data_IF_801956940327
#
_entry.id   IF_801956940327
#
_cell.length_a   1.000
_cell.length_b   1.000
_cell.length_c   1.000
_cell.angle_alpha   90.00
_cell.angle_beta   90.00
_cell.angle_gamma   90.00
#
_symmetry.space_group_name_H-M   'P 1'
#
loop_
_entity.id
_entity.type
_entity.pdbx_description
1 polymer ?
#
# COMPACT_ATOMS: atom_id res chain seq x y z
N UNK A 1 -11.26 -1.49 3.05
CA UNK A 1 -9.80 -0.83 3.99
C UNK A 1 -8.63 0.08 3.34
N UNK A 2 -8.40 1.03 4.04
CA UNK A 2 -7.64 1.44 3.36
C UNK A 2 -5.78 1.34 3.73
N UNK A 3 -5.02 1.38 3.15
CA UNK A 3 -3.50 1.21 3.31
C UNK A 3 -2.95 2.30 3.51
N UNK A 4 -2.09 2.84 4.30
CA UNK A 4 -1.55 4.09 4.29
C UNK A 4 0.35 3.86 4.27
N UNK A 5 1.06 4.74 3.92
CA UNK A 5 2.37 4.99 3.66
C UNK A 5 2.58 4.26 4.86
N UNK A 6 2.11 4.64 6.22
CA UNK A 6 2.98 3.69 7.57
C UNK A 6 2.97 2.67 7.43
N UNK A 7 1.87 1.59 6.95
CA UNK A 7 1.70 0.50 6.77
C UNK A 7 3.01 0.03 5.94
N UNK A 8 2.76 0.90 4.62
CA UNK A 8 4.12 0.28 3.54
C UNK A 8 5.39 0.19 4.48
N UNK A 9 5.84 1.33 5.18
CA UNK A 9 6.88 1.62 5.95
C UNK A 9 7.16 0.94 6.78
N UNK A 10 6.15 0.03 7.86
CA UNK A 10 6.34 -1.11 8.93
C UNK A 10 6.60 -2.27 8.02
N UNK A 11 6.76 -2.49 6.48
CA UNK A 11 6.42 -3.79 6.10
C UNK A 11 8.18 -3.59 5.44
N UNK A 12 8.66 -2.44 5.60
CA UNK A 12 10.47 -2.46 4.59
C UNK A 12 10.17 -1.58 3.34
N UNK A 13 8.93 -1.31 2.93
CA UNK A 13 9.07 -0.65 1.69
C UNK A 13 9.45 1.23 1.55
N UNK A 14 10.25 1.81 1.16
CA UNK A 14 10.52 2.95 1.02
C UNK A 14 9.60 4.22 0.57
N UNK A 15 9.67 5.10 1.05
CA UNK A 15 8.72 6.14 0.35
C UNK A 15 9.18 6.44 -0.95
N UNK A 16 10.21 6.74 -1.26
CA UNK A 16 10.96 6.93 -3.11
C UNK A 16 9.66 5.57 -3.99
N UNK A 17 10.27 4.38 -3.46
CA UNK A 17 9.60 3.30 -4.23
C UNK A 17 8.06 3.56 -4.21
N UNK A 18 7.15 3.82 -2.96
CA UNK A 18 5.78 4.08 -3.20
C UNK A 18 5.35 5.13 -3.84
N UNK A 19 6.47 6.07 -3.68
CA UNK A 19 5.79 7.14 -4.96
C UNK A 19 5.92 6.94 -6.37
N UNK A 20 7.04 5.98 -6.46
CA UNK A 20 6.97 5.50 -8.08
C UNK A 20 5.88 4.62 -8.21
N UNK A 21 5.60 3.78 -7.06
CA UNK A 21 4.48 2.90 -7.31
C UNK A 21 3.34 3.47 -8.04
N UNK A 22 2.82 4.79 -6.97
CA UNK A 22 1.88 5.56 -6.86
C UNK A 22 1.80 6.40 -8.36
N UNK A 23 2.88 6.75 -9.23
CA UNK A 23 3.28 7.56 -10.30
C UNK A 23 2.35 6.63 -11.46
N UNK A 24 3.44 5.60 -11.16
CA UNK A 24 3.31 4.00 -12.34
C UNK A 24 1.21 4.23 -12.56
N UNK A 25 0.86 3.75 -11.58
CA UNK A 25 -0.42 3.45 -11.72
C UNK A 25 -1.52 4.36 -11.45
N UNK A 26 -0.99 5.92 -11.39
CA UNK A 26 -1.65 7.16 -11.76
C UNK A 26 -2.84 6.97 -10.30
N UNK A 27 -2.12 6.48 -9.84
CA UNK A 27 -2.45 6.65 -8.37
C UNK A 27 -2.02 8.32 -7.53
N UNK A 28 -3.39 8.67 -6.59
CA UNK A 28 -2.94 10.18 -5.90
C UNK A 28 -1.47 10.02 -4.68
N UNK A 29 -0.79 10.72 -5.19
CA UNK A 29 0.14 10.71 -3.73
C UNK A 29 -0.27 10.99 -2.59
N UNK A 30 -0.81 12.28 -2.58
CA UNK A 30 -1.05 12.89 -1.67
C UNK A 30 -2.46 12.36 -0.80
N UNK A 31 -3.48 11.66 -1.36
CA UNK A 31 -4.10 11.17 -0.81
C UNK A 31 -3.77 10.02 0.08
N UNK A 32 -2.48 9.43 -0.76
CA UNK A 32 -2.08 7.93 0.02
C UNK A 32 -1.12 8.40 1.22
N UNK A 33 -0.72 9.61 1.17
CA UNK A 33 -0.15 10.50 2.75
C UNK A 33 -1.23 10.60 3.78
N UNK A 34 -2.33 11.22 2.94
CA UNK A 34 -3.46 11.40 4.54
C UNK A 34 -4.22 10.46 4.40
N UNK A 35 -4.66 9.71 3.69
CA UNK A 35 -5.99 9.15 4.36
C UNK A 35 -5.66 7.40 3.79
N UNK A 36 -4.84 7.24 2.86
CA UNK A 36 -4.01 5.63 2.71
C UNK A 36 -5.36 5.68 1.26
N UNK A 37 -5.01 4.22 0.50
CA UNK A 37 -5.87 4.14 -0.52
C UNK A 37 -6.38 2.71 -0.33
N UNK A 38 -7.53 2.30 -0.75
CA UNK A 38 -8.16 1.33 -0.66
C UNK A 38 -7.78 0.10 -1.59
N UNK A 39 -7.11 -1.26 -0.55
CA UNK A 39 -6.89 -2.64 -0.62
C UNK A 39 -7.29 -2.94 -2.09
N UNK A 40 -8.31 -2.73 -2.62
CA UNK A 40 -9.71 -3.04 -3.69
C UNK A 40 -8.30 -2.03 -4.71
N UNK A 41 -8.07 -0.71 -4.78
CA UNK A 41 -7.43 -0.32 -5.75
C UNK A 41 -5.93 -0.66 -6.20
N UNK A 42 -5.69 -1.17 -4.65
CA UNK A 42 -4.13 -1.64 -4.83
C UNK A 42 -4.56 -3.25 -5.76
N UNK A 43 -5.11 -3.75 -5.49
CA UNK A 43 -5.02 -4.91 -5.65
C UNK A 43 -5.55 -4.89 -7.43
N UNK A 44 -6.05 -3.90 -8.04
CA UNK A 44 -6.48 -3.61 -9.26
C UNK A 44 -5.18 -3.44 -10.38
N UNK A 45 -4.39 -3.04 -9.49
CA UNK A 45 -2.99 -2.57 -10.10
C UNK A 45 -2.48 -4.12 -11.00
N UNK A 46 -2.22 -5.41 -10.26
CA UNK A 46 -1.96 -6.17 -10.51
C UNK A 46 -0.64 -6.58 -10.41
N UNK A 47 0.38 -5.57 -9.76
CA UNK A 47 1.35 -5.15 -9.23
C UNK A 47 2.12 -5.96 -8.04
N UNK A 48 2.89 -7.21 -8.59
CA UNK A 48 3.06 -7.59 -7.50
C UNK A 48 3.81 -6.99 -6.22
N UNK A 49 3.83 -5.79 -6.32
CA UNK A 49 4.06 -4.89 -4.93
C UNK A 49 2.96 -5.10 -4.25
N UNK A 50 1.90 -4.08 -5.11
CA UNK A 50 0.77 -4.11 -4.27
C UNK A 50 0.32 -5.56 -3.87
N UNK A 51 0.10 -6.79 -4.43
CA UNK A 51 -0.41 -7.73 -4.01
C UNK A 51 0.63 -7.87 -2.58
N UNK A 52 1.76 -8.01 -2.24
CA UNK A 52 2.50 -8.62 -1.10
C UNK A 52 2.28 -7.46 -0.41
N UNK A 53 2.09 -6.20 -0.57
CA UNK A 53 1.56 -4.89 0.54
C UNK A 53 0.08 -5.39 1.06
N UNK A 54 -0.81 -5.76 0.39
CA UNK A 54 -1.92 -6.08 0.85
C UNK A 54 -1.78 -7.58 1.76
N UNK A 55 -1.39 -8.32 1.15
CA UNK A 55 -1.11 -9.85 2.06
C UNK A 55 -0.60 -9.39 3.03
N UNK A 56 0.62 -8.63 2.91
CA UNK A 56 1.08 -8.54 4.36
C UNK A 56 0.32 -7.74 5.53
N UNK A 57 -0.52 -6.79 5.02
CA UNK A 57 -1.10 -6.07 5.79
C UNK A 57 -2.68 -6.84 6.47
N UNK A 58 -3.03 -7.31 5.87
CA UNK A 58 -3.40 -8.48 6.10
C UNK A 58 -3.28 -9.30 7.35
N UNK A 59 -1.94 -10.12 7.07
CA UNK A 59 -1.55 -11.07 7.71
C UNK A 59 -1.10 -10.09 9.08
N UNK A 60 -0.70 -9.47 9.43
CA UNK A 60 -0.41 -8.44 10.49
C UNK A 60 -0.85 -8.16 10.89
N UNK A 61 -2.43 -7.51 10.88
CA UNK A 61 -3.97 -7.15 11.43
C UNK A 61 -3.93 -8.66 12.14
N UNK A 62 -4.12 -10.22 11.43
CA UNK A 62 -4.34 -11.04 12.17
C UNK A 62 -3.37 -11.19 12.78
N UNK A 63 -1.84 -11.18 13.05
CA UNK A 63 -1.01 -11.20 14.24
C UNK A 63 -1.46 -10.49 15.41
N UNK A 64 -2.01 -9.61 15.54
CA UNK A 64 -2.23 -8.72 16.62
C UNK A 64 -3.10 -9.23 17.55
N UNK A 65 -3.79 -10.16 17.56
CA UNK A 65 -4.68 -10.85 18.03
C UNK A 65 -3.94 -12.18 19.12
#
# INVERSE_FOLDING_TARGET
MKIKISDARKLGYCSIGMRRFAEHHNLNWSEFLKEGIDEKILLETNDLLALNLVNNFHKNLGEEN
#
